data_IF_804681729157
#
_entry.id   IF_804681729157
#
_cell.length_a   1.000
_cell.length_b   1.000
_cell.length_c   1.000
_cell.angle_alpha   90.00
_cell.angle_beta   90.00
_cell.angle_gamma   90.00
#
_symmetry.space_group_name_H-M   'P 1'
#
loop_
_entity.id
_entity.type
_entity.pdbx_description
1 polymer ?
#
# COMPACT_ATOMS: atom_id res chain seq x y z
N UNK A 1 -20.75 7.67 20.47
CA UNK A 1 -19.82 7.47 21.66
C UNK A 1 -19.30 8.54 22.26
N UNK A 2 -18.97 9.31 23.04
CA UNK A 2 -18.34 10.74 23.43
C UNK A 2 -16.80 10.22 23.72
N UNK A 3 -17.22 9.34 24.63
CA UNK A 3 -15.32 8.18 24.95
C UNK A 3 -14.82 8.15 23.76
N UNK A 4 -15.02 7.23 22.85
CA UNK A 4 -14.62 6.89 21.93
C UNK A 4 -13.90 7.93 20.82
N UNK A 5 -14.82 9.30 20.96
CA UNK A 5 -14.71 10.49 20.48
C UNK A 5 -13.51 11.01 21.19
N UNK A 6 -12.94 11.30 22.07
CA UNK A 6 -12.06 11.85 22.86
C UNK A 6 -10.65 10.72 22.88
N UNK A 7 -11.34 9.51 23.23
CA UNK A 7 -9.73 8.12 23.05
C UNK A 7 -9.36 8.74 21.33
N UNK A 8 -10.18 8.75 20.57
CA UNK A 8 -9.62 8.63 19.41
C UNK A 8 -9.20 10.29 18.93
N UNK A 9 -9.80 11.30 19.35
CA UNK A 9 -8.67 12.12 19.60
C UNK A 9 -7.38 12.67 20.56
N UNK A 10 -7.02 12.32 21.25
CA UNK A 10 -5.76 11.68 21.86
C UNK A 10 -5.15 10.78 21.27
N UNK A 11 -5.60 10.02 20.96
CA UNK A 11 -4.81 8.62 19.51
C UNK A 11 -4.11 9.59 18.49
N UNK A 12 -5.40 9.93 18.10
CA UNK A 12 -4.50 11.29 16.58
C UNK A 12 -3.59 12.33 17.56
N UNK A 13 -3.65 13.25 18.81
CA UNK A 13 -2.62 13.67 19.27
C UNK A 13 -1.23 13.08 19.50
N UNK A 14 -1.38 11.73 19.76
CA UNK A 14 -0.26 11.27 20.49
C UNK A 14 0.80 10.59 18.64
N UNK A 15 -0.30 10.33 17.47
CA UNK A 15 0.27 10.05 16.25
C UNK A 15 0.21 11.25 15.63
N UNK A 16 0.69 12.42 16.12
CA UNK A 16 0.08 13.49 15.54
C UNK A 16 1.77 14.13 14.29
N UNK A 17 3.09 13.68 14.62
CA UNK A 17 4.04 13.34 14.49
C UNK A 17 4.14 12.33 12.48
N UNK A 18 3.13 13.21 12.17
CA UNK A 18 3.01 13.01 10.30
C UNK A 18 4.39 12.97 9.70
N UNK A 19 5.04 12.64 9.07
CA UNK A 19 6.16 13.21 7.66
C UNK A 19 5.18 12.49 6.38
N UNK A 20 4.27 12.28 6.03
CA UNK A 20 3.39 12.64 5.07
C UNK A 20 2.24 13.13 5.05
N UNK A 21 1.56 13.94 4.36
CA UNK A 21 0.33 14.27 4.52
C UNK A 21 -0.43 13.71 3.68
N UNK A 22 -0.62 13.35 2.59
CA UNK A 22 -1.29 12.64 1.60
C UNK A 22 -0.26 11.84 0.59
N UNK A 23 -1.39 10.78 0.30
CA UNK A 23 -0.82 9.72 -0.55
C UNK A 23 -2.06 9.55 -2.00
N UNK A 24 -1.16 9.59 -3.48
CA UNK A 24 -1.63 9.28 -4.38
C UNK A 24 -1.31 7.46 -4.54
N UNK A 25 -2.45 6.80 -4.61
CA UNK A 25 -2.19 5.60 -5.53
C UNK A 25 -3.58 5.60 -6.89
N UNK A 26 -2.96 5.19 -7.79
CA UNK A 26 -3.73 5.08 -9.18
C UNK A 26 -4.50 6.13 -9.22
N UNK A 27 -6.13 6.06 -9.14
CA UNK A 27 -6.86 7.02 -9.17
C UNK A 27 -7.16 8.17 -8.14
N UNK A 28 -6.70 7.76 -7.00
CA UNK A 28 -7.11 7.79 -5.16
C UNK A 28 -6.06 8.58 -5.09
N UNK A 29 -6.41 9.79 -3.91
CA UNK A 29 -5.75 10.80 -2.99
C UNK A 29 -6.33 10.57 -1.86
N UNK A 30 -5.12 10.04 -0.74
CA UNK A 30 -6.01 9.64 0.83
C UNK A 30 -5.25 10.24 1.54
N UNK A 31 -5.78 10.73 2.52
CA UNK A 31 -4.88 11.99 3.76
C UNK A 31 -4.22 10.24 4.62
N UNK A 32 -3.03 10.54 4.92
CA UNK A 32 -1.88 9.84 5.62
C UNK A 32 -2.32 9.86 7.46
N UNK A 33 -2.60 8.83 8.01
CA UNK A 33 -3.19 8.49 9.53
C UNK A 33 -2.07 8.38 10.07
N UNK A 34 -0.93 7.54 10.00
CA UNK A 34 0.15 7.42 10.94
C UNK A 34 1.61 8.25 10.47
N UNK A 35 2.30 8.40 10.87
CA UNK A 35 3.96 8.11 10.64
C UNK A 35 4.49 6.87 10.25
N UNK A 36 5.20 6.93 8.49
CA UNK A 36 5.75 5.73 8.07
C UNK A 36 7.46 6.00 8.20
N UNK A 37 8.26 5.04 7.90
CA UNK A 37 9.28 5.24 8.51
C UNK A 37 10.41 5.45 6.65
N UNK A 38 9.33 6.04 5.89
CA UNK A 38 10.03 6.36 4.65
C UNK A 38 11.42 7.29 4.57
N UNK A 39 12.12 6.56 3.55
CA UNK A 39 13.70 6.93 3.85
C UNK A 39 13.77 8.15 4.13
N UNK A 40 15.09 9.07 4.39
CA UNK A 40 14.82 10.53 4.94
C UNK A 40 14.32 11.47 4.52
N UNK A 41 15.07 11.53 2.96
CA UNK A 41 14.94 12.04 1.58
C UNK A 41 13.21 12.56 1.34
N UNK A 42 12.65 11.42 1.92
CA UNK A 42 10.87 11.56 1.92
C UNK A 42 10.10 12.26 3.56
N UNK A 43 10.54 12.91 4.18
CA UNK A 43 10.20 13.15 5.27
C UNK A 43 9.97 14.47 5.17
N UNK A 44 8.48 14.87 5.76
CA UNK A 44 7.43 16.13 5.33
C UNK A 44 7.24 16.36 4.22
N UNK A 45 6.67 15.28 3.69
CA UNK A 45 6.13 15.72 1.96
C UNK A 45 4.25 15.58 2.35
N UNK A 46 4.23 17.08 1.41
CA UNK A 46 2.42 17.22 1.89
C UNK A 46 1.99 16.05 0.71
N UNK A 47 2.29 15.25 -0.45
CA UNK A 47 1.92 14.21 -1.08
C UNK A 47 3.31 13.08 -1.32
N UNK A 48 3.14 11.88 -1.15
CA UNK A 48 3.22 10.91 -1.74
C UNK A 48 3.02 10.37 -3.16
N UNK A 49 3.44 10.13 -3.98
CA UNK A 49 3.55 9.26 -5.65
C UNK A 49 3.69 7.89 -5.59
N UNK A 50 2.14 7.14 -5.68
CA UNK A 50 3.50 5.63 -5.26
C UNK A 50 2.65 4.89 -6.50
N UNK A 51 3.14 4.34 -7.26
CA UNK A 51 2.42 3.16 -8.65
C UNK A 51 2.10 1.70 -7.56
N UNK A 52 0.76 2.18 -8.03
CA UNK A 52 -0.36 1.01 -8.08
C UNK A 52 0.46 -0.31 -8.28
N UNK A 53 0.92 -0.57 -9.34
CA UNK A 53 1.38 -1.99 -9.03
C UNK A 53 2.92 -2.46 -8.53
N UNK A 54 3.65 -1.39 -9.09
CA UNK A 54 4.86 -1.84 -8.21
C UNK A 54 5.38 -1.43 -6.85
N UNK A 55 4.44 -0.41 -6.23
CA UNK A 55 4.74 0.28 -5.25
C UNK A 55 5.66 1.20 -5.11
N UNK A 56 6.19 1.34 -6.46
CA UNK A 56 7.65 2.21 -6.22
C UNK A 56 6.83 3.82 -5.72
N UNK A 57 7.53 4.66 -4.84
CA UNK A 57 6.82 5.98 -4.65
C UNK A 57 8.14 6.86 -4.63
N UNK A 58 7.43 8.36 -5.04
CA UNK A 58 8.17 9.50 -5.73
C UNK A 58 7.88 10.57 -4.78
N UNK A 59 8.16 11.47 -4.89
CA UNK A 59 8.29 13.06 -4.24
C UNK A 59 7.12 13.80 -5.51
N UNK A 60 7.69 13.35 -6.69
CA UNK A 60 7.24 14.39 -7.79
C UNK A 60 6.37 13.85 -8.68
N UNK A 61 5.31 14.85 -9.04
CA UNK A 61 4.44 14.19 -9.71
C UNK A 61 5.13 14.00 -11.15
N UNK A 62 6.06 15.06 -12.06
CA UNK A 62 6.69 14.21 -12.97
C UNK A 62 7.46 13.18 -12.66
N UNK A 63 8.03 12.64 -11.74
CA UNK A 63 8.74 11.23 -11.35
C UNK A 63 8.13 10.39 -11.65
N UNK A 64 6.20 10.71 -11.03
CA UNK A 64 5.43 9.54 -11.28
C UNK A 64 5.24 9.21 -12.74
N UNK A 65 4.67 10.68 -13.01
CA UNK A 65 4.29 10.88 -14.91
C UNK A 65 5.07 9.67 -15.43
N UNK A 66 6.49 9.92 -15.47
CA UNK A 66 7.73 9.28 -16.33
C UNK A 66 7.42 7.87 -15.83
N UNK A 67 7.32 7.50 -14.23
CA UNK A 67 7.56 6.30 -14.11
C UNK A 67 6.61 5.49 -14.67
N UNK A 68 5.13 5.96 -14.62
CA UNK A 68 3.90 5.10 -14.98
C UNK A 68 3.52 5.04 -16.61
N UNK A 69 4.61 5.76 -16.97
CA UNK A 69 4.61 5.73 -18.58
C UNK A 69 5.42 4.75 -19.22
N UNK A 70 6.71 3.99 -18.46
CA UNK A 70 7.52 2.95 -18.64
C UNK A 70 7.60 2.03 -17.93
N UNK A 71 6.79 2.11 -16.36
CA UNK A 71 6.37 0.68 -15.85
C UNK A 71 5.94 -0.62 -16.50
N UNK A 72 6.50 -1.58 -16.65
CA UNK A 72 6.13 -3.08 -17.54
C UNK A 72 4.95 -3.82 -16.40
N UNK A 73 5.34 -3.58 -14.97
CA UNK A 73 4.49 -4.29 -14.15
C UNK A 73 2.90 -4.10 -14.26
N UNK A 74 1.62 -5.04 -14.07
CA UNK A 74 0.60 -4.77 -13.70
C UNK A 74 -0.06 -5.50 -12.77
N UNK A 75 0.63 -6.27 -12.04
CA UNK A 75 0.47 -7.03 -10.71
C UNK A 75 1.14 -7.18 -10.16
N UNK A 76 0.91 -7.38 -8.93
CA UNK A 76 1.54 -8.02 -7.65
C UNK A 76 3.10 -9.27 -8.26
N UNK A 77 3.74 -9.38 -7.52
CA UNK A 77 5.16 -10.58 -7.68
C UNK A 77 4.44 -11.38 -6.81
N UNK A 78 4.85 -12.96 -7.27
CA UNK A 78 4.54 -13.91 -6.74
C UNK A 78 3.38 -14.97 -7.52
N UNK A 79 2.58 -15.56 -6.51
CA UNK A 79 1.65 -16.32 -6.94
C UNK A 79 0.56 -16.37 -7.04
N UNK A 80 -0.46 -16.44 -8.13
CA UNK A 80 -1.76 -16.28 -7.91
C UNK A 80 -2.11 -17.12 -7.19
N UNK A 81 -2.77 -17.41 -6.03
CA UNK A 81 -3.54 -18.38 -6.08
C UNK A 81 -4.96 -18.17 -5.51
N UNK A 82 -5.74 -17.01 -5.59
CA UNK A 82 -7.43 -17.08 -6.12
C UNK A 82 -7.78 -16.07 -6.95
N UNK A 83 -8.34 -16.53 -7.72
CA UNK A 83 -9.47 -15.98 -9.07
C UNK A 83 -10.88 -15.93 -8.64
N UNK A 84 -11.91 -15.43 -8.63
CA UNK A 84 -13.02 -15.26 -9.02
C UNK A 84 -13.40 -14.34 -9.43
N UNK A 85 -14.83 -14.21 -10.39
CA UNK A 85 -15.24 -13.18 -10.66
C UNK A 85 -16.01 -12.72 -9.64
N UNK A 86 -15.74 -11.32 -9.36
CA UNK A 86 -16.67 -10.00 -8.46
C UNK A 86 -18.00 -10.27 -8.71
N UNK A 87 -18.88 -10.54 -7.73
CA UNK A 87 -20.28 -10.72 -8.15
C UNK A 87 -21.32 -9.50 -7.67
N UNK A 88 -21.94 -9.01 -9.31
CA UNK A 88 -22.43 -8.04 -9.21
C UNK A 88 -21.59 -6.87 -9.49
N UNK A 89 -20.41 -7.04 -9.78
CA UNK A 89 -20.02 -6.30 -11.12
C UNK A 89 -20.36 -5.72 -11.94
N UNK A 90 -20.56 -4.74 -12.79
CA UNK A 90 -21.06 -3.95 -14.05
C UNK A 90 -19.79 -4.13 -14.70
N UNK A 91 -18.41 -3.74 -14.34
CA UNK A 91 -17.16 -4.12 -15.18
C UNK A 91 -17.11 -5.46 -15.84
N UNK A 92 -17.44 -6.54 -14.65
CA UNK A 92 -16.94 -8.28 -14.84
C UNK A 92 -16.01 -8.68 -14.71
N UNK A 93 -15.68 -7.54 -13.62
CA UNK A 93 -13.98 -7.95 -12.85
C UNK A 93 -13.72 -9.01 -11.96
N UNK A 94 -12.18 -9.33 -11.61
CA UNK A 94 -12.56 -10.26 -11.05
C UNK A 94 -11.53 -9.97 -9.81
N UNK A 95 -11.66 -10.81 -8.30
CA UNK A 95 -10.90 -10.88 -7.34
C UNK A 95 -10.07 -11.38 -7.35
N UNK A 96 -8.57 -11.55 -7.21
CA UNK A 96 -7.27 -12.10 -7.20
C UNK A 96 -6.53 -11.85 -5.98
N UNK A 97 -5.70 -13.10 -5.66
CA UNK A 97 -4.72 -13.25 -4.39
C UNK A 97 -3.71 -13.38 -4.67
N UNK A 98 -2.84 -12.63 -4.12
CA UNK A 98 -1.36 -13.10 -4.57
C UNK A 98 -0.81 -13.51 -3.28
N UNK A 99 -0.30 -14.70 -3.28
CA UNK A 99 1.29 -15.09 -2.74
C UNK A 99 2.07 -14.55 -2.83
N UNK A 100 2.86 -14.17 -1.88
CA UNK A 100 3.92 -13.12 -2.08
C UNK A 100 4.99 -14.16 -1.16
N UNK A 101 6.01 -14.66 -0.98
CA UNK A 101 7.44 -14.83 0.17
C UNK A 101 8.18 -13.20 0.09
N UNK A 102 8.29 -13.00 1.14
CA UNK A 102 9.04 -12.10 1.42
C UNK A 102 10.53 -12.17 1.44
N UNK A 103 10.88 -13.39 1.59
CA UNK A 103 12.06 -13.25 0.72
C UNK A 103 12.31 -13.49 -0.79
N UNK A 104 11.66 -13.51 -0.88
CA UNK A 104 11.61 -13.36 -2.98
C UNK A 104 11.15 -12.60 -3.76
N UNK A 105 10.38 -11.85 -2.44
CA UNK A 105 9.72 -10.18 -2.93
C UNK A 105 10.10 -9.28 -1.96
N UNK A 106 11.10 -9.02 -1.63
CA UNK A 106 11.92 -8.68 -0.51
C UNK A 106 11.42 -6.76 -0.85
N UNK A 107 11.75 -6.06 -2.26
CA UNK A 107 11.58 -4.97 -2.30
C UNK A 107 10.09 -4.41 -1.85
N UNK A 108 9.01 -4.94 -2.77
CA UNK A 108 7.80 -4.98 -2.87
C UNK A 108 7.16 -5.08 -1.71
N UNK A 109 7.80 -6.55 -1.26
CA UNK A 109 7.07 -6.39 0.77
C UNK A 109 7.51 -5.34 1.48
N UNK A 110 8.84 -5.01 0.83
CA UNK A 110 9.20 -3.49 1.88
C UNK A 110 8.28 -2.16 1.41
N UNK A 111 8.21 -2.01 0.40
CA UNK A 111 7.55 -0.81 -0.31
C UNK A 111 6.08 -1.35 0.39
N UNK A 112 5.44 -2.12 0.23
CA UNK A 112 3.78 -2.38 0.85
C UNK A 112 4.07 -2.38 2.07
N UNK A 113 4.89 -2.49 2.87
CA UNK A 113 5.44 -2.27 4.61
C UNK A 113 5.27 -1.05 4.51
N UNK A 114 5.99 -0.26 4.13
CA UNK A 114 5.84 1.49 4.54
C UNK A 114 4.59 1.99 4.26
N UNK A 115 3.84 1.42 2.98
CA UNK A 115 2.73 2.31 2.67
C UNK A 115 2.01 1.70 3.73
N UNK A 116 1.84 0.81 4.11
CA UNK A 116 0.81 -0.16 4.89
C UNK A 116 0.61 0.66 6.41
N UNK A 117 2.01 1.47 6.95
CA UNK A 117 2.31 2.02 8.21
C UNK A 117 1.91 3.41 8.03
N UNK A 118 1.11 4.04 6.58
CA UNK A 118 0.86 5.10 6.90
C UNK A 118 -0.57 5.12 7.15
N UNK A 119 -1.09 3.81 7.32
CA UNK A 119 -2.91 3.86 7.98
C UNK A 119 -2.43 2.36 9.11
N UNK A 120 -1.94 2.49 9.66
CA UNK A 120 -1.55 1.34 10.61
C UNK A 120 -0.37 1.89 11.71
N UNK A 121 -0.89 2.10 13.05
CA UNK A 121 -0.55 2.95 13.90
C UNK A 121 0.77 2.00 14.76
N UNK A 122 0.19 0.62 15.05
CA UNK A 122 1.27 -0.40 15.77
C UNK A 122 1.46 -1.76 14.74
N UNK A 123 2.11 -1.10 13.57
CA UNK A 123 2.97 -2.05 12.71
C UNK A 123 4.72 -1.83 12.66
N UNK A 124 4.84 -2.83 13.75
CA UNK A 124 6.22 -2.80 14.21
C UNK A 124 7.46 -3.02 13.26
N UNK A 125 7.11 -4.23 12.31
CA UNK A 125 8.16 -5.18 10.89
C UNK A 125 7.80 -4.20 9.87
N UNK A 126 8.46 -3.28 9.34
CA UNK A 126 8.67 -2.89 8.19
C UNK A 126 9.94 -3.04 7.07
N UNK A 127 11.13 -3.47 7.80
CA UNK A 127 12.37 -3.64 6.48
C UNK A 127 12.72 -5.26 6.81
N UNK A 128 12.42 -5.54 8.20
CA UNK A 128 12.80 -7.49 8.13
C UNK A 128 11.31 -7.79 7.51
N UNK A 129 11.08 -8.20 6.59
CA UNK A 129 10.06 -8.75 5.43
C UNK A 129 10.45 -10.08 5.42
N UNK A 130 11.25 -10.94 5.39
CA UNK A 130 12.02 -12.31 5.43
C UNK A 130 11.05 -13.31 6.20
N UNK A 131 10.38 -12.95 7.52
CA UNK A 131 9.58 -14.39 8.20
C UNK A 131 8.20 -14.24 7.42
N UNK A 132 7.95 -13.48 6.40
CA UNK A 132 6.58 -13.23 6.33
C UNK A 132 6.50 -13.58 4.90
N UNK A 133 5.00 -14.39 4.91
CA UNK A 133 4.24 -14.60 3.71
C UNK A 133 3.27 -12.84 3.66
N UNK A 134 2.87 -12.49 2.37
CA UNK A 134 2.49 -11.76 2.28
C UNK A 134 1.04 -12.02 1.08
N UNK A 135 -0.35 -11.78 1.59
CA UNK A 135 -1.29 -12.14 0.98
C UNK A 135 -2.26 -10.97 -0.20
N UNK A 136 -1.75 -10.47 -1.14
CA UNK A 136 -2.12 -9.34 -2.12
C UNK A 136 -3.57 -9.62 -2.51
N UNK A 137 -4.14 -8.71 -2.02
CA UNK A 137 -5.89 -8.86 -2.52
C UNK A 137 -5.85 -7.79 -3.81
N UNK A 138 -6.29 -7.97 -4.91
CA UNK A 138 -6.38 -7.31 -6.42
C UNK A 138 -7.59 -7.32 -6.81
N UNK A 139 -7.97 -5.92 -7.20
CA UNK A 139 -9.32 -6.32 -8.15
C UNK A 139 -8.74 -5.74 -9.66
N UNK A 140 -9.28 -6.68 -10.29
CA UNK A 140 -8.97 -7.05 -11.57
C UNK A 140 -9.36 -6.50 -13.03
N UNK A 141 -8.95 -5.81 -13.85
CA UNK A 141 -10.09 -5.42 -14.66
C UNK A 141 -8.87 -5.56 -16.25
N UNK A 142 -9.30 -5.33 -17.64
CA UNK A 142 -8.31 -4.79 -18.78
C UNK A 142 -6.82 -3.89 -18.58
N UNK A 143 -6.83 -3.39 -17.53
CA UNK A 143 -5.63 -2.54 -17.54
C UNK A 143 -4.45 -3.45 -16.79
N UNK A 144 -5.17 -4.28 -15.72
CA UNK A 144 -4.14 -5.10 -14.59
C UNK A 144 -4.96 -5.36 -13.75
N UNK A 145 -3.86 -5.85 -12.08
CA UNK A 145 -4.32 -6.19 -11.00
C UNK A 145 -3.83 -4.87 -10.11
N UNK A 146 -5.11 -4.39 -9.55
CA UNK A 146 -5.21 -2.94 -8.71
C UNK A 146 -5.16 -3.53 -7.21
N UNK A 147 -3.58 -3.30 -6.24
CA UNK A 147 -4.54 -3.54 -5.25
C UNK A 147 -5.48 -3.10 -4.37
N UNK A 148 -6.23 -3.92 -3.61
CA UNK A 148 -7.02 -3.20 -2.97
C UNK A 148 -6.74 -3.03 -1.23
N UNK A 149 -6.53 -4.42 -0.92
CA UNK A 149 -5.21 -4.86 0.26
C UNK A 149 -4.66 -6.07 0.61
N UNK A 150 -4.29 -5.71 1.43
CA UNK A 150 -3.17 -7.23 1.84
C UNK A 150 -3.55 -7.79 3.46
N UNK A 151 -3.33 -9.08 3.37
CA UNK A 151 -2.51 -9.41 4.83
C UNK A 151 -1.55 -9.81 5.02
N UNK A 152 -0.07 -9.99 6.02
CA UNK A 152 0.85 -10.83 6.09
C UNK A 152 0.78 -11.92 7.50
N UNK A 153 1.53 -12.77 7.18
CA UNK A 153 1.39 -14.23 8.28
C UNK A 153 2.79 -14.54 8.39
N UNK A 154 3.11 -14.99 9.32
CA UNK A 154 4.55 -15.40 9.87
C UNK A 154 4.50 -16.70 8.99
N UNK A 155 5.54 -17.01 8.50
CA UNK A 155 5.97 -18.49 8.04
C UNK A 155 5.71 -19.32 8.62
#
# INVERSE_FOLDING_TARGET
>A
DPVLAEWEREHEETTKIKNIESLVLGPYVMDAWYYSPFPKNYSNLKTLYVCEYCLTYMRKVSSYKHHRAHCTTRQPPGKRIYHQPLPNDEDASYLDVYELDGQDAKLYCQKLCLLAKLFLDHKTLYYDVTPFYFYVVAKVDDHGSHIVGYFSKEK
#
